data_IF_493611097884
#
_entry.id   IF_493611097884
#
_cell.length_a   1.000
_cell.length_b   1.000
_cell.length_c   1.000
_cell.angle_alpha   90.00
_cell.angle_beta   90.00
_cell.angle_gamma   90.00
#
_symmetry.space_group_name_H-M   'P 1'
#
loop_
_entity.id
_entity.type
_entity.pdbx_description
1 polymer ?
#
# COMPACT_ATOMS: atom_id res chain seq x y z
N UNK A 1 2.92 -22.10 11.20
CA UNK A 1 1.87 -21.93 10.59
C UNK A 1 1.50 -20.66 9.70
N UNK A 2 1.35 -19.64 10.60
CA UNK A 2 1.12 -18.48 10.02
C UNK A 2 2.00 -17.90 8.44
N UNK A 3 3.21 -18.11 8.35
CA UNK A 3 4.30 -18.22 7.17
C UNK A 3 3.37 -19.32 6.83
N UNK A 4 3.04 -20.89 6.43
CA UNK A 4 3.03 -21.29 5.28
C UNK A 4 1.23 -21.20 4.94
N UNK A 5 0.50 -20.14 6.29
CA UNK A 5 -0.71 -19.35 5.78
C UNK A 5 -1.11 -18.60 3.88
N UNK A 6 0.17 -18.00 4.75
CA UNK A 6 0.32 -16.64 3.42
C UNK A 6 1.03 -17.04 2.29
N UNK A 7 2.02 -18.64 2.11
CA UNK A 7 2.77 -18.96 1.31
C UNK A 7 1.40 -19.76 0.41
N UNK A 8 0.26 -20.42 1.32
CA UNK A 8 -0.94 -20.90 0.82
C UNK A 8 -2.28 -20.19 0.46
N UNK A 9 -1.40 -18.61 0.51
CA UNK A 9 -2.47 -17.57 -0.32
C UNK A 9 -2.39 -17.05 -1.00
N UNK A 10 -2.14 -17.31 -2.30
CA UNK A 10 -1.97 -16.80 -3.77
C UNK A 10 -1.94 -15.33 -3.86
N UNK A 11 -2.89 -15.10 -3.37
CA UNK A 11 -3.08 -13.59 -3.89
C UNK A 11 -1.95 -12.36 -2.32
N UNK A 12 -2.03 -12.86 -1.52
CA UNK A 12 -1.41 -12.23 -0.51
C UNK A 12 -0.32 -12.25 -1.20
N UNK A 13 0.33 -13.85 -1.47
CA UNK A 13 1.86 -13.68 -1.32
C UNK A 13 2.45 -13.31 -2.41
N UNK A 14 1.13 -13.02 -3.77
CA UNK A 14 1.73 -11.99 -4.95
C UNK A 14 2.52 -10.81 -4.42
N UNK A 15 1.71 -10.36 -3.85
CA UNK A 15 1.80 -8.99 -3.30
C UNK A 15 3.30 -8.61 -2.20
N UNK A 16 3.57 -9.41 -1.27
CA UNK A 16 4.12 -9.42 -0.78
C UNK A 16 5.41 -9.81 -1.44
N UNK A 17 5.34 -10.65 -3.03
CA UNK A 17 6.51 -10.92 -3.47
C UNK A 17 7.11 -9.68 -4.26
N UNK A 18 5.93 -9.00 -4.79
CA UNK A 18 6.16 -7.28 -5.26
C UNK A 18 6.60 -6.86 -4.56
N UNK A 19 6.26 -6.43 -3.57
CA UNK A 19 6.65 -4.92 -2.48
C UNK A 19 7.97 -5.48 -2.02
N UNK A 20 8.74 -7.07 -1.45
CA UNK A 20 9.90 -7.17 -1.36
C UNK A 20 11.05 -7.05 -2.50
N UNK A 21 10.55 -7.59 -3.91
CA UNK A 21 11.00 -6.84 -4.89
C UNK A 21 11.29 -5.50 -5.42
N UNK A 22 10.33 -4.70 -5.03
CA UNK A 22 10.45 -3.02 -5.32
C UNK A 22 11.18 -2.46 -4.39
N UNK A 23 11.15 -2.70 -3.14
CA UNK A 23 12.28 -2.05 -2.09
C UNK A 23 13.56 -2.54 -2.10
N UNK A 24 13.48 -4.18 -1.48
CA UNK A 24 14.42 -5.02 -1.66
C UNK A 24 14.82 -5.40 -0.68
N UNK A 25 15.31 -6.74 -0.31
CA UNK A 25 15.69 -7.46 0.88
C UNK A 25 16.49 -6.50 1.99
N UNK A 26 17.65 -5.58 1.13
CA UNK A 26 18.56 -4.57 2.35
C UNK A 26 17.92 -3.88 2.50
N UNK A 27 17.12 -3.12 2.38
CA UNK A 27 16.05 -2.02 2.51
C UNK A 27 15.12 -2.89 3.71
N UNK A 28 15.00 -2.28 4.68
CA UNK A 28 13.78 -2.43 6.04
C UNK A 28 12.40 -2.91 5.26
N UNK A 29 12.10 -2.21 4.47
CA UNK A 29 10.44 -2.30 3.72
C UNK A 29 10.43 -3.09 2.51
N UNK A 30 11.87 -3.82 2.63
CA UNK A 30 11.17 -5.03 1.19
C UNK A 30 11.66 -6.26 2.21
N UNK A 31 11.55 -6.22 3.87
CA UNK A 31 11.42 -7.28 4.26
C UNK A 31 10.27 -8.14 5.04
N UNK A 32 10.01 -8.96 4.82
CA UNK A 32 8.67 -9.64 5.49
C UNK A 32 8.32 -9.16 6.89
N UNK A 33 6.77 -8.88 7.33
CA UNK A 33 7.13 -8.28 8.61
C UNK A 33 7.06 -10.21 9.46
N UNK A 34 6.55 -11.05 8.79
CA UNK A 34 7.21 -12.47 9.69
C UNK A 34 8.24 -12.82 9.60
N UNK A 35 9.41 -12.28 8.69
CA UNK A 35 10.44 -12.46 8.81
C UNK A 35 11.02 -13.83 8.21
N UNK A 36 12.38 -14.26 7.96
CA UNK A 36 12.40 -15.43 7.65
C UNK A 36 12.71 -16.81 8.09
N UNK A 37 12.11 -18.07 8.25
CA UNK A 37 11.93 -19.03 8.52
C UNK A 37 13.53 -19.32 9.86
N UNK A 38 14.32 -18.90 8.88
CA UNK A 38 15.60 -18.94 9.78
C UNK A 38 16.06 -18.32 10.76
N UNK A 39 15.10 -16.92 11.08
CA UNK A 39 15.70 -16.15 11.64
C UNK A 39 14.21 -16.65 13.10
N UNK A 40 13.48 -16.60 12.24
CA UNK A 40 12.12 -17.45 13.76
C UNK A 40 12.88 -18.58 14.27
N UNK A 41 13.55 -19.52 13.80
CA UNK A 41 13.82 -20.70 14.54
C UNK A 41 15.08 -20.02 15.62
N UNK A 42 15.71 -19.33 15.09
CA UNK A 42 17.56 -19.14 16.05
C UNK A 42 16.92 -17.67 16.93
N UNK A 43 15.82 -16.86 16.98
CA UNK A 43 15.83 -15.87 17.13
C UNK A 43 15.54 -16.19 19.32
N UNK A 44 16.84 -15.49 19.87
CA UNK A 44 17.08 -15.68 21.32
C UNK A 44 16.26 -14.36 22.07
N UNK A 45 15.68 -14.93 23.46
CA UNK A 45 15.13 -13.98 24.20
C UNK A 45 16.06 -12.43 24.78
N UNK A 46 17.35 -12.74 24.21
CA UNK A 46 18.24 -11.56 24.27
C UNK A 46 17.83 -10.50 23.39
N UNK A 47 17.89 -11.26 22.01
CA UNK A 47 17.95 -10.43 20.70
C UNK A 47 15.86 -9.89 20.64
N UNK A 48 15.17 -10.20 21.56
CA UNK A 48 13.71 -9.89 21.80
C UNK A 48 13.77 -9.00 23.12
N UNK A 49 14.52 -8.51 23.98
CA UNK A 49 14.69 -7.61 25.17
C UNK A 49 15.78 -6.49 24.37
N UNK A 50 16.87 -6.83 23.62
CA UNK A 50 17.28 -5.96 22.84
C UNK A 50 16.40 -4.86 21.84
N UNK A 51 15.63 -5.33 20.94
CA UNK A 51 14.51 -4.84 20.20
C UNK A 51 13.89 -3.86 20.94
N UNK A 52 13.50 -4.05 22.26
CA UNK A 52 12.44 -3.84 23.11
C UNK A 52 13.23 -2.55 23.96
N UNK A 53 14.40 -2.64 24.34
CA UNK A 53 15.15 -1.48 24.13
C UNK A 53 15.75 -0.43 23.65
N UNK A 54 15.80 -0.92 22.52
CA UNK A 54 15.66 0.01 20.81
C UNK A 54 15.05 0.73 20.89
N UNK A 55 13.73 0.75 20.57
CA UNK A 55 12.46 0.82 20.12
C UNK A 55 11.11 0.84 21.25
N UNK A 56 11.13 0.47 22.39
CA UNK A 56 9.71 0.65 23.59
C UNK A 56 10.14 1.76 24.15
N UNK A 57 10.26 3.01 23.56
CA UNK A 57 10.96 4.54 24.54
C UNK A 57 9.59 5.51 24.12
N UNK A 58 9.50 5.87 25.54
CA UNK A 58 7.84 7.25 25.84
C UNK A 58 8.62 8.08 24.58
N UNK A 59 9.61 8.41 24.58
CA UNK A 59 9.27 9.22 23.06
C UNK A 59 9.12 8.55 21.01
N UNK A 60 9.18 6.94 21.14
CA UNK A 60 8.79 6.58 20.59
C UNK A 60 7.39 5.70 20.28
N UNK A 61 6.42 6.56 21.19
CA UNK A 61 5.20 5.49 21.56
C UNK A 61 4.31 6.66 21.69
N UNK A 62 2.99 6.72 21.12
CA UNK A 62 1.90 7.21 21.10
C UNK A 62 0.64 6.89 22.03
N UNK A 63 0.10 7.20 22.78
CA UNK A 63 -1.21 6.76 22.96
C UNK A 63 -2.41 7.53 22.41
N UNK A 64 -3.31 7.06 21.90
CA UNK A 64 -4.47 7.30 21.89
C UNK A 64 -5.81 6.60 22.44
N UNK A 65 -6.54 7.69 23.00
CA UNK A 65 -8.08 7.23 23.52
C UNK A 65 -8.60 8.19 22.68
N UNK A 66 -9.61 7.59 22.57
CA UNK A 66 -11.24 8.03 22.37
C UNK A 66 -12.87 8.00 22.19
N UNK A 67 -13.76 8.05 22.59
CA UNK A 67 -14.95 8.08 23.19
C UNK A 67 -15.35 8.88 24.12
N UNK A 68 -16.20 8.15 25.37
CA UNK A 68 -16.51 8.86 26.51
C UNK A 68 -15.71 8.94 27.50
N UNK A 69 -14.72 9.42 27.80
CA UNK A 69 -13.32 9.36 28.66
C UNK A 69 -13.74 10.28 29.51
N UNK A 70 -13.22 9.71 31.07
CA UNK A 70 -13.50 10.33 32.03
C UNK A 70 -12.87 11.44 32.51
N UNK A 71 -12.75 12.66 33.40
CA UNK A 71 -12.20 13.80 33.46
C UNK A 71 -10.54 13.29 33.92
N UNK A 72 -10.43 12.05 34.36
CA UNK A 72 -9.18 11.63 35.14
C UNK A 72 -8.31 10.97 34.03
N UNK A 73 -8.72 10.59 32.84
CA UNK A 73 -7.82 9.90 31.69
C UNK A 73 -6.31 9.96 31.61
N UNK A 74 -6.22 11.63 31.53
CA UNK A 74 -4.96 11.70 31.43
C UNK A 74 -4.13 11.68 32.43
N UNK A 75 -4.40 11.66 33.95
CA UNK A 75 -3.74 11.27 34.95
C UNK A 75 -3.28 9.73 34.99
N UNK A 76 -4.52 9.07 34.89
CA UNK A 76 -4.16 7.59 35.01
C UNK A 76 -2.88 7.39 33.96
N UNK A 77 -2.73 7.97 32.49
CA UNK A 77 -1.95 7.39 31.65
C UNK A 77 -0.83 8.16 32.07
N UNK A 78 -0.57 9.06 32.50
CA UNK A 78 0.34 9.60 33.02
C UNK A 78 0.89 8.58 34.61
N UNK A 79 0.51 8.18 35.02
CA UNK A 79 0.60 7.45 36.52
C UNK A 79 0.89 5.87 35.79
N UNK A 80 0.47 5.67 34.28
CA UNK A 80 0.91 4.05 34.44
C UNK A 80 1.73 4.04 33.48
N UNK A 81 2.20 4.96 32.24
CA UNK A 81 3.30 5.51 31.48
C UNK A 81 4.23 5.79 31.64
N UNK A 82 3.94 7.30 31.62
CA UNK A 82 5.41 8.67 31.87
C UNK A 82 5.72 8.24 32.39
N UNK A 83 5.82 7.45 33.58
CA UNK A 83 7.01 7.45 34.85
C UNK A 83 7.70 6.15 34.96
N UNK A 84 6.80 5.30 33.74
CA UNK A 84 7.52 3.73 34.06
C UNK A 84 8.13 3.32 32.60
N UNK A 85 7.87 4.14 31.67
CA UNK A 85 8.68 4.10 30.60
C UNK A 85 9.85 4.59 30.39
N UNK A 86 11.13 4.02 29.78
CA UNK A 86 12.20 4.66 29.37
C UNK A 86 11.89 5.39 27.93
N UNK A 87 12.93 6.67 28.28
CA UNK A 87 13.39 7.50 27.19
C UNK A 87 14.77 7.35 27.10
N UNK A 88 15.14 7.57 25.54
CA UNK A 88 16.19 7.74 24.97
C UNK A 88 16.11 7.38 23.66
N UNK A 89 17.69 7.53 23.09
CA UNK A 89 17.51 7.72 21.53
C UNK A 89 17.02 6.49 20.98
N UNK A 90 16.09 6.52 19.90
CA UNK A 90 15.59 5.23 19.04
C UNK A 90 16.48 5.22 17.89
N UNK A 91 16.87 4.32 17.76
CA UNK A 91 17.41 3.20 16.75
C UNK A 91 17.03 4.34 15.34
N UNK A 92 18.23 4.62 14.73
CA UNK A 92 18.01 5.50 13.56
C UNK A 92 17.13 4.18 12.48
N UNK A 93 15.81 4.76 11.39
CA UNK A 93 16.08 4.27 10.03
C UNK A 93 16.07 4.88 9.12
N UNK A 94 16.84 3.70 9.02
CA UNK A 94 17.32 4.20 6.98
C UNK A 94 16.27 4.34 6.51
N UNK A 95 16.20 5.88 5.48
CA UNK A 95 15.32 6.37 4.60
C UNK A 95 15.34 5.27 3.54
N UNK A 96 14.26 4.95 3.11
CA UNK A 96 14.07 4.75 1.50
C UNK A 96 14.84 5.39 -0.05
N UNK A 97 15.96 4.73 -0.49
CA UNK A 97 16.26 5.45 -2.11
C UNK A 97 15.59 4.68 -3.17
N UNK A 98 14.80 4.66 -3.92
CA UNK A 98 14.61 4.31 -4.96
C UNK A 98 15.68 4.09 -5.86
N UNK A 99 16.63 2.93 -5.71
CA UNK A 99 17.84 3.22 -7.27
C UNK A 99 17.57 2.50 -8.29
N UNK A 100 15.79 1.85 -8.16
CA UNK A 100 15.61 1.08 -9.45
C UNK A 100 15.80 1.52 -10.49
N UNK A 101 16.11 1.05 -11.73
CA UNK A 101 16.72 1.90 -13.27
C UNK A 101 15.82 0.87 -14.13
N UNK A 102 15.26 -0.06 -14.41
CA UNK A 102 14.18 -1.00 -14.86
C UNK A 102 13.35 -1.67 -14.31
N UNK A 103 12.53 -1.78 -15.52
CA UNK A 103 11.55 -3.17 -14.81
C UNK A 103 11.83 -4.40 -14.26
N UNK A 104 10.76 -4.35 -13.41
CA UNK A 104 11.32 -5.88 -13.11
C UNK A 104 10.04 -6.79 -12.96
N UNK A 105 10.53 -8.51 -13.34
CA UNK A 105 10.08 -9.36 -13.17
C UNK A 105 9.94 -10.04 -12.31
N UNK A 106 9.20 -10.66 -11.36
CA UNK A 106 8.66 -12.19 -10.87
C UNK A 106 8.16 -13.13 -11.17
N UNK A 107 8.41 -14.38 -11.43
CA UNK A 107 7.82 -15.53 -11.70
C UNK A 107 7.76 -16.15 -10.65
N UNK A 108 6.90 -16.78 -9.69
CA UNK A 108 6.81 -17.53 -8.29
C UNK A 108 5.96 -18.37 -9.67
N UNK A 109 6.61 -19.67 -9.76
CA UNK A 109 6.44 -21.20 -10.42
C UNK A 109 5.38 -21.74 -9.62
N UNK A 110 3.96 -22.36 -9.35
CA UNK A 110 3.20 -22.84 -9.31
C UNK A 110 2.18 -23.03 -10.24
N UNK A 111 2.06 -24.74 -9.83
CA UNK A 111 0.56 -25.51 -10.89
C UNK A 111 -0.54 -25.07 -10.23
N UNK A 112 -1.18 -23.73 -10.61
CA UNK A 112 -2.40 -23.32 -10.46
C UNK A 112 -3.37 -23.15 -11.63
N UNK A 113 -4.88 -23.62 -11.52
CA UNK A 113 -5.73 -23.09 -12.41
C UNK A 113 -5.84 -21.68 -12.98
N UNK A 114 -6.07 -20.90 -11.44
CA UNK A 114 -5.88 -19.00 -11.44
C UNK A 114 -4.51 -18.57 -11.31
N UNK A 115 -4.76 -17.59 -11.93
CA UNK A 115 -3.10 -17.25 -12.06
C UNK A 115 -2.88 -16.01 -11.37
N UNK A 116 -2.52 -15.37 -10.14
CA UNK A 116 -2.61 -14.25 -9.50
C UNK A 116 -1.45 -13.40 -9.74
N UNK A 117 -1.96 -12.12 -10.16
CA UNK A 117 -0.63 -11.42 -10.53
C UNK A 117 -0.74 -9.50 -9.29
N UNK A 118 0.81 -9.27 -9.58
CA UNK A 118 0.53 -7.89 -8.93
C UNK A 118 1.04 -6.90 -9.45
N UNK A 119 1.17 -5.89 -10.18
CA UNK A 119 1.78 -5.01 -10.78
C UNK A 119 1.89 -3.51 -9.59
N UNK A 120 3.29 -3.08 -9.81
CA UNK A 120 3.58 -1.93 -8.51
C UNK A 120 4.68 -0.91 -9.06
N UNK A 121 4.20 0.33 -8.87
CA UNK A 121 4.93 0.99 -9.36
C UNK A 121 5.46 1.82 -7.46
N UNK A 122 6.37 2.48 -7.44
CA UNK A 122 6.75 3.49 -6.01
C UNK A 122 5.81 4.78 -6.30
N UNK A 123 5.37 4.76 -5.16
CA UNK A 123 4.27 5.90 -4.76
C UNK A 123 5.17 6.75 -3.63
N UNK A 124 3.95 7.96 -3.29
CA UNK A 124 4.61 9.21 -2.19
C UNK A 124 4.54 8.36 -0.67
N UNK A 125 5.06 8.71 0.33
CA UNK A 125 4.88 8.67 1.79
C UNK A 125 3.80 9.90 1.81
N UNK A 126 3.52 9.53 3.50
CA UNK A 126 2.13 10.07 4.11
C UNK A 126 1.96 11.75 4.20
N UNK A 127 3.42 12.08 4.03
CA UNK A 127 3.76 13.50 3.94
C UNK A 127 3.80 14.21 3.09
N UNK A 128 3.76 13.90 1.95
CA UNK A 128 4.16 14.15 0.40
C UNK A 128 3.31 14.73 0.07
N UNK A 129 3.16 15.98 -0.99
CA UNK A 129 1.66 17.04 -1.21
C UNK A 129 1.24 15.84 -2.38
N UNK A 130 2.00 14.73 -2.98
CA UNK A 130 1.12 14.03 -4.08
C UNK A 130 0.31 13.62 -3.30
N UNK A 131 0.22 12.58 -1.94
CA UNK A 131 -0.40 11.71 -1.83
C UNK A 131 -1.94 11.73 -1.99
N UNK A 132 -2.25 12.66 -1.84
CA UNK A 132 -4.10 12.96 -1.57
C UNK A 132 -4.51 12.57 -3.44
N UNK A 133 -3.38 12.70 -4.30
CA UNK A 133 -4.12 12.65 -5.47
C UNK A 133 -3.64 10.94 -6.04
N UNK A 134 -2.47 10.99 -4.77
CA UNK A 134 -1.79 9.32 -5.56
C UNK A 134 -3.40 8.39 -5.02
N UNK A 135 -3.77 8.65 -3.74
CA UNK A 135 -4.82 8.11 -3.20
C UNK A 135 -6.09 7.91 -3.74
N UNK A 136 -6.71 9.42 -4.74
CA UNK A 136 -7.89 9.24 -5.99
C UNK A 136 -7.21 8.73 -6.97
N UNK A 137 -6.27 8.54 -7.24
CA UNK A 137 -5.59 7.95 -8.83
C UNK A 137 -5.75 6.15 -8.44
N UNK A 138 -5.66 6.01 -7.14
CA UNK A 138 -5.97 4.04 -6.70
C UNK A 138 -7.92 3.93 -6.63
N UNK A 139 -7.97 4.84 -6.28
CA UNK A 139 -9.78 4.76 -6.73
C UNK A 139 -9.91 4.65 -7.69
N UNK A 140 -9.58 5.66 -8.67
CA UNK A 140 -10.08 5.83 -10.12
C UNK A 140 -9.96 4.77 -10.73
N UNK A 141 -8.64 3.86 -10.20
CA UNK A 141 -8.08 2.97 -11.24
C UNK A 141 -8.57 1.59 -11.00
N UNK A 142 -9.02 1.48 -9.26
CA UNK A 142 -9.12 -0.12 -9.32
C UNK A 142 -9.97 -0.37 -7.69
N UNK A 143 -10.42 0.90 -6.95
CA UNK A 143 -10.62 1.02 -5.56
C UNK A 143 -11.95 0.52 -5.16
N UNK A 144 -13.12 0.35 -6.57
CA UNK A 144 -14.42 0.12 -6.10
C UNK A 144 -15.15 -0.61 -7.61
N UNK A 145 -16.40 -0.67 -7.71
CA UNK A 145 -16.69 -1.48 -8.85
C UNK A 145 -17.00 -0.64 -9.97
N UNK A 146 -17.03 0.83 -9.83
CA UNK A 146 -16.95 1.61 -10.91
C UNK A 146 -15.54 2.19 -11.42
N UNK A 147 -14.73 2.00 -10.61
CA UNK A 147 -13.36 1.92 -11.20
C UNK A 147 -12.94 1.58 -12.66
N UNK A 148 -12.31 2.04 -13.08
CA UNK A 148 -11.67 1.70 -14.94
C UNK A 148 -11.33 0.17 -14.32
N UNK A 149 -10.48 -0.17 -14.26
CA UNK A 149 -10.50 -1.62 -14.55
C UNK A 149 -11.34 -2.47 -14.01
N UNK A 150 -11.54 -2.64 -13.04
CA UNK A 150 -13.20 -3.47 -12.66
C UNK A 150 -14.21 -3.15 -13.51
N UNK A 151 -14.55 -1.71 -14.45
CA UNK A 151 -14.96 -1.99 -15.41
C UNK A 151 -15.13 -2.79 -16.58
N UNK A 152 -13.74 -2.32 -17.21
CA UNK A 152 -13.03 -2.42 -18.45
C UNK A 152 -12.14 -3.92 -18.42
N UNK A 153 -11.25 -4.54 -17.76
CA UNK A 153 -11.04 -5.57 -17.25
C UNK A 153 -11.70 -6.80 -16.90
N UNK A 154 -12.52 -6.72 -15.97
CA UNK A 154 -13.09 -7.14 -15.55
C UNK A 154 -15.00 -7.63 -15.63
N UNK A 155 -15.47 -6.28 -15.82
CA UNK A 155 -16.59 -6.87 -16.44
C UNK A 155 -17.11 -6.37 -18.26
N UNK A 156 -16.53 -5.90 -18.53
CA UNK A 156 -16.13 -5.62 -20.19
C UNK A 156 -16.01 -6.90 -20.91
N UNK A 157 -14.47 -7.28 -20.22
CA UNK A 157 -13.20 -7.96 -21.39
C UNK A 157 -13.45 -9.64 -20.47
N UNK A 158 -13.96 -9.72 -19.22
CA UNK A 158 -14.12 -11.04 -18.78
C UNK A 158 -12.65 -11.93 -18.68
N UNK A 159 -11.79 -10.66 -18.22
CA UNK A 159 -10.57 -11.04 -18.27
C UNK A 159 -10.04 -10.89 -16.46
N UNK A 160 -10.82 -10.75 -15.39
CA UNK A 160 -10.24 -11.23 -14.35
C UNK A 160 -11.39 -11.62 -13.24
N UNK A 161 -11.31 -12.78 -12.35
CA UNK A 161 -12.09 -12.79 -11.48
C UNK A 161 -12.28 -11.99 -10.46
N UNK A 162 -11.09 -10.98 -10.13
CA UNK A 162 -10.89 -9.82 -9.16
C UNK A 162 -10.08 -8.89 -9.93
N UNK A 163 -10.11 -8.06 -9.66
CA UNK A 163 -9.11 -6.84 -9.77
C UNK A 163 -9.36 -5.47 -8.84
N UNK A 164 -7.99 -5.03 -8.08
CA UNK A 164 -8.20 -4.02 -7.46
C UNK A 164 -7.25 -2.90 -7.67
N UNK A 165 -7.21 -1.89 -6.93
CA UNK A 165 -5.79 -1.06 -6.84
C UNK A 165 -5.81 -0.50 -5.19
N UNK A 166 -4.45 -0.84 -4.72
CA UNK A 166 -4.41 -0.08 -3.43
C UNK A 166 -3.11 0.58 -3.63
N UNK A 167 -3.20 1.29 -2.76
CA UNK A 167 -1.83 1.85 -1.94
C UNK A 167 -1.32 1.21 -0.73
N UNK A 168 0.29 1.17 -0.71
CA UNK A 168 0.72 0.68 0.27
C UNK A 168 1.85 2.38 0.90
N UNK A 169 1.40 2.48 1.89
CA UNK A 169 1.96 4.02 2.68
C UNK A 169 2.80 3.83 3.39
N UNK A 170 4.25 4.43 3.07
CA UNK A 170 5.32 4.49 4.69
C UNK A 170 5.09 6.26 5.02
N UNK A 171 6.04 5.94 5.71
CA UNK A 171 6.77 7.54 6.44
C UNK A 171 7.31 8.56 5.25
N UNK A 172 8.21 7.55 4.33
CA UNK A 172 9.03 8.78 3.24
C UNK A 172 9.14 7.87 1.83
N UNK A 173 8.00 6.88 1.90
CA UNK A 173 7.57 6.09 0.54
C UNK A 173 6.15 5.74 0.51
N UNK A 174 6.14 4.76 -0.94
CA UNK A 174 4.57 4.54 -0.78
C UNK A 174 4.75 3.17 -1.76
N UNK A 175 3.94 3.34 -2.55
CA UNK A 175 3.68 1.79 -3.74
C UNK A 175 1.88 2.27 -4.31
N UNK A 176 1.73 2.03 -5.48
CA UNK A 176 0.75 2.17 -6.05
C UNK A 176 0.38 0.46 -6.61
N UNK A 177 -0.23 -0.44 -6.12
CA UNK A 177 -0.47 -1.29 -6.87
C UNK A 177 -1.69 -1.87 -7.20
N UNK A 178 -2.11 -2.55 -8.29
CA UNK A 178 -2.53 -3.61 -9.30
C UNK A 178 -2.70 -5.15 -8.52
N UNK A 179 -4.17 -5.14 -8.15
CA UNK A 179 -3.95 -7.09 -8.20
C UNK A 179 -4.97 -7.48 -8.54
N UNK A 180 -4.56 -8.86 -9.57
CA UNK A 180 -5.88 -9.50 -10.30
C UNK A 180 -5.56 -10.96 -10.11
N UNK A 181 -6.92 -11.83 -9.97
CA UNK A 181 -6.86 -13.05 -10.24
C UNK A 181 -7.46 -13.06 -11.74
N UNK A 182 -6.69 -13.78 -12.61
CA UNK A 182 -6.89 -14.16 -14.26
C UNK A 182 -6.95 -15.17 -14.09
N UNK A 183 -6.90 -15.71 -15.35
CA UNK A 183 -7.30 -16.81 -16.37
C UNK A 183 -5.89 -17.18 -16.87
N UNK A 184 -5.48 -18.27 -16.89
CA UNK A 184 -4.15 -18.84 -17.14
C UNK A 184 -3.70 -18.45 -19.02
N UNK A 185 -4.79 -18.68 -19.35
CA UNK A 185 -4.95 -18.59 -21.19
C UNK A 185 -5.00 -17.30 -21.75
N UNK A 186 -5.56 -16.27 -20.88
CA UNK A 186 -5.63 -14.92 -21.19
C UNK A 186 -4.81 -13.90 -20.66
N UNK A 187 -3.80 -14.10 -19.53
CA UNK A 187 -3.02 -13.29 -19.11
C UNK A 187 -1.97 -12.26 -19.81
N UNK A 188 -1.76 -12.49 -21.27
CA UNK A 188 -1.13 -11.68 -21.89
C UNK A 188 -2.60 -10.53 -22.18
N UNK A 189 -3.35 -11.01 -22.19
CA UNK A 189 -4.46 -9.68 -22.78
C UNK A 189 -4.88 -8.66 -21.80
N UNK A 190 -5.28 -10.07 -20.32
CA UNK A 190 -5.68 -8.87 -19.66
C UNK A 190 -4.48 -8.28 -18.75
N UNK A 191 -3.22 -8.68 -18.78
CA UNK A 191 -1.52 -7.30 -18.84
C UNK A 191 -2.08 -6.27 -19.29
N UNK A 192 -2.14 -6.39 -20.82
CA UNK A 192 -2.47 -5.16 -22.20
C UNK A 192 -3.37 -5.00 -21.71
N UNK A 193 -4.39 -4.50 -21.43
CA UNK A 193 -5.60 -4.14 -21.07
C UNK A 193 -5.51 -3.31 -20.04
N UNK A 194 -4.72 -3.46 -18.44
CA UNK A 194 -4.18 -2.97 -17.44
C UNK A 194 -3.35 -1.90 -18.32
N UNK A 195 -2.52 -2.10 -18.36
CA UNK A 195 -1.34 -1.28 -19.16
C UNK A 195 -2.25 -0.07 -19.85
N UNK A 196 -3.04 -0.67 -20.36
CA UNK A 196 -3.82 0.67 -21.64
C UNK A 196 -4.74 1.52 -21.02
N UNK A 197 -5.56 0.88 -19.73
CA UNK A 197 -6.29 1.64 -18.35
C UNK A 197 -4.94 2.31 -18.25
N UNK A 198 -3.84 2.35 -17.58
CA UNK A 198 -3.14 3.02 -17.02
C UNK A 198 -2.34 3.98 -17.79
N UNK A 199 -2.36 3.89 -19.16
CA UNK A 199 -1.61 4.73 -19.99
C UNK A 199 -2.80 5.87 -20.33
N UNK A 200 -3.73 5.66 -20.10
CA UNK A 200 -4.93 6.78 -20.49
C UNK A 200 -5.33 7.31 -19.66
N UNK A 201 -5.15 7.12 -18.19
CA UNK A 201 -5.00 7.92 -17.00
C UNK A 201 -3.64 8.59 -16.87
N UNK A 202 -2.90 8.15 -17.69
CA UNK A 202 -1.03 8.65 -17.75
C UNK A 202 -1.30 10.59 -18.42
N UNK A 203 -1.83 9.61 -19.90
CA UNK A 203 -1.79 10.70 -21.09
C UNK A 203 -3.33 11.60 -21.46
N UNK A 204 -4.10 11.06 -21.05
CA UNK A 204 -5.52 11.52 -21.01
C UNK A 204 -5.63 12.48 -19.38
N UNK A 205 -5.39 11.51 -18.62
CA UNK A 205 -6.08 12.40 -17.47
C UNK A 205 -7.18 11.99 -17.06
N UNK A 206 -8.13 12.00 -16.18
CA UNK A 206 -9.62 12.20 -15.51
C UNK A 206 -10.60 12.89 -16.03
N UNK A 207 -11.44 12.83 -15.87
CA UNK A 207 -12.87 14.05 -16.62
C UNK A 207 -13.28 14.44 -15.04
N UNK A 208 -13.80 15.44 -14.66
CA UNK A 208 -14.45 15.96 -13.84
C UNK A 208 -15.48 14.99 -13.05
N UNK A 209 -16.21 14.93 -13.55
CA UNK A 209 -17.25 13.73 -13.20
C UNK A 209 -16.66 12.62 -12.81
N UNK A 210 -15.76 12.03 -13.35
CA UNK A 210 -15.23 10.59 -12.50
C UNK A 210 -14.06 10.69 -11.37
N UNK A 211 -13.33 12.06 -11.24
CA UNK A 211 -12.57 12.80 -10.72
C UNK A 211 -13.68 12.58 -9.02
N UNK A 212 -14.91 13.10 -9.51
CA UNK A 212 -15.84 13.68 -8.44
C UNK A 212 -16.39 12.67 -7.59
N UNK A 213 -16.29 11.62 -8.25
CA UNK A 213 -16.74 9.81 -8.41
C UNK A 213 -15.85 9.49 -7.17
N UNK A 214 -14.75 9.69 -6.89
CA UNK A 214 -13.88 9.18 -6.55
C UNK A 214 -13.50 9.82 -5.27
N UNK A 215 -13.96 11.33 -5.43
CA UNK A 215 -13.56 12.17 -4.08
C UNK A 215 -15.13 11.52 -3.11
N UNK A 216 -16.12 11.77 -3.64
CA UNK A 216 -17.90 11.41 -3.06
C UNK A 216 -16.90 9.83 -2.29
N UNK A 217 -17.07 8.86 -3.16
CA UNK A 217 -16.58 7.92 -2.67
C UNK A 217 -15.79 7.57 -1.66
N UNK A 218 -14.60 8.10 -1.33
CA UNK A 218 -13.76 8.35 -0.56
C UNK A 218 -14.07 9.08 0.47
N UNK A 219 -14.97 10.18 0.39
CA UNK A 219 -15.31 11.03 1.51
C UNK A 219 -16.60 10.06 2.46
N UNK A 220 -17.61 9.23 1.69
CA UNK A 220 -18.40 8.26 2.31
C UNK A 220 -17.58 7.05 2.87
N UNK A 221 -15.95 6.84 2.60
CA UNK A 221 -15.90 5.92 2.94
C UNK A 221 -15.12 6.20 4.09
N UNK A 222 -14.61 7.60 4.25
CA UNK A 222 -14.00 8.06 5.81
C UNK A 222 -14.64 8.33 6.81
N UNK A 223 -16.43 8.49 6.26
CA UNK A 223 -17.54 8.23 6.99
C UNK A 223 -17.48 7.17 8.03
N UNK A 224 -17.92 6.02 7.17
CA UNK A 224 -18.12 4.49 7.56
C UNK A 224 -17.10 4.61 8.58
N UNK A 225 -15.91 4.60 8.32
CA UNK A 225 -14.62 4.17 8.76
C UNK A 225 -14.82 4.45 10.35
N UNK A 226 -15.00 5.82 10.35
CA UNK A 226 -14.77 6.55 11.72
C UNK A 226 -15.75 6.43 12.68
N UNK A 227 -16.52 5.64 12.34
CA UNK A 227 -17.90 5.36 13.20
C UNK A 227 -17.93 4.90 14.91
N UNK A 228 -16.56 4.43 14.98
CA UNK A 228 -16.21 3.27 15.52
C UNK A 228 -15.03 4.21 16.59
N UNK A 229 -15.37 4.89 17.93
CA UNK A 229 -14.66 5.76 18.82
C UNK A 229 -13.07 5.00 18.65
N UNK A 230 -12.61 3.72 18.76
CA UNK A 230 -11.22 2.79 18.44
C UNK A 230 -11.07 3.04 16.65
N UNK A 231 -11.69 3.69 15.89
CA UNK A 231 -11.30 4.18 14.82
C UNK A 231 -11.09 5.40 14.79
N UNK A 232 -11.18 6.22 15.73
CA UNK A 232 -10.65 7.63 15.52
C UNK A 232 -9.53 7.50 16.40
N UNK A 233 -9.70 6.56 17.34
CA UNK A 233 -8.26 6.95 18.60
C UNK A 233 -7.20 6.31 17.41
N UNK A 234 -7.32 5.07 16.26
CA UNK A 234 -6.51 4.76 15.30
C UNK A 234 -5.87 6.03 14.54
N UNK A 235 -6.97 6.55 13.88
CA UNK A 235 -6.87 7.71 12.79
C UNK A 235 -5.93 8.77 13.47
N UNK A 236 -5.96 9.39 14.63
CA UNK A 236 -5.30 10.69 15.36
C UNK A 236 -3.63 9.64 16.25
N UNK A 237 -3.87 8.66 16.08
CA UNK A 237 -2.56 7.97 16.92
C UNK A 237 -1.69 7.48 15.86
N UNK A 238 -2.21 7.34 14.84
CA UNK A 238 -1.21 7.31 13.38
C UNK A 238 -0.77 7.86 12.78
N UNK A 239 -1.53 9.25 12.75
CA UNK A 239 -1.13 10.63 12.83
C UNK A 239 0.14 10.78 13.37
N UNK A 240 -0.28 11.15 14.81
CA UNK A 240 0.55 11.27 15.73
C UNK A 240 2.15 10.97 15.47
N UNK A 241 2.27 8.98 15.49
CA UNK A 241 3.50 7.95 15.05
C UNK A 241 3.99 8.49 13.99
N UNK A 242 3.28 8.66 12.93
CA UNK A 242 3.91 9.00 11.91
C UNK A 242 4.24 9.74 11.05
N UNK A 243 3.44 10.68 10.96
CA UNK A 243 3.63 12.11 10.37
C UNK A 243 3.60 13.36 11.26
N UNK A 244 3.52 13.86 12.77
CA UNK A 244 3.64 14.33 14.11
C UNK A 244 2.76 15.56 13.64
N UNK A 245 1.65 15.64 13.04
CA UNK A 245 0.66 16.51 12.25
C UNK A 245 -0.71 15.82 12.61
N UNK A 246 -1.35 16.33 12.91
CA UNK A 246 -2.69 15.70 13.36
C UNK A 246 -3.73 16.03 12.65
N UNK A 247 -4.54 15.55 11.78
CA UNK A 247 -5.84 16.55 10.48
C UNK A 247 -7.28 15.49 11.13
N UNK A 248 -8.10 16.66 11.63
CA UNK A 248 -9.34 16.21 11.54
C UNK A 248 -9.51 15.47 10.04
N UNK A 249 -11.01 14.28 10.26
CA UNK A 249 -11.57 13.93 9.08
C UNK A 249 -11.56 14.66 8.01
N UNK A 250 -12.53 15.69 8.91
CA UNK A 250 -12.66 17.04 7.47
C UNK A 250 -11.78 18.07 7.32
N UNK A 251 -10.61 18.04 7.92
CA UNK A 251 -9.25 18.49 6.87
C UNK A 251 -8.60 17.53 6.18
N UNK A 252 -8.90 16.78 6.02
CA UNK A 252 -8.48 15.28 5.06
C UNK A 252 -9.24 15.34 4.07
N UNK A 253 -10.37 15.28 4.22
CA UNK A 253 -11.43 15.19 3.13
C UNK A 253 -11.29 16.23 2.23
N UNK A 254 -11.11 17.76 2.94
CA UNK A 254 -10.53 19.28 2.11
C UNK A 254 -9.58 18.69 1.05
N UNK A 255 -8.61 18.33 2.17
CA UNK A 255 -6.96 17.77 0.87
C UNK A 255 -7.71 17.01 0.06
N UNK A 256 -8.69 15.67 0.03
CA UNK A 256 -9.06 15.22 -1.54
C UNK A 256 -10.13 15.85 -2.27
N UNK A 257 -11.25 16.87 -1.74
CA UNK A 257 -12.00 17.72 -2.62
C UNK A 257 -11.15 18.39 -3.22
N UNK A 258 -9.85 19.03 -2.82
CA UNK A 258 -9.04 20.09 -3.20
C UNK A 258 -8.55 19.68 -4.70
N UNK A 259 -7.97 18.49 -4.19
CA UNK A 259 -7.36 17.39 -5.64
C UNK A 259 -7.99 17.93 -7.21
N UNK A 260 -7.47 18.33 -8.29
CA UNK A 260 -7.64 18.57 -9.79
C UNK A 260 -7.41 17.19 -10.39
N UNK A 261 -8.08 17.21 -11.52
CA UNK A 261 -7.87 16.59 -13.08
C UNK A 261 -6.38 16.80 -13.25
N UNK A 262 -5.86 18.06 -13.14
CA UNK A 262 -4.32 18.01 -13.92
C UNK A 262 -3.49 17.28 -12.55
N UNK A 263 -4.01 17.38 -11.24
CA UNK A 263 -2.59 16.86 -10.24
C UNK A 263 -3.08 15.00 -10.71
N UNK A 264 -4.09 14.87 -10.87
CA UNK A 264 -4.76 13.00 -11.16
C UNK A 264 -3.15 12.80 -12.01
N UNK A 265 -3.06 13.88 -13.72
CA UNK A 265 -2.80 13.81 -14.58
C UNK A 265 -1.25 13.95 -14.11
N UNK A 266 -1.10 14.87 -13.78
CA UNK A 266 0.84 15.01 -12.96
C UNK A 266 1.16 13.76 -12.57
N UNK A 267 -0.02 13.05 -11.04
CA UNK A 267 0.52 12.17 -10.24
C UNK A 267 0.88 11.32 -11.24
N UNK A 268 0.17 10.81 -12.23
CA UNK A 268 0.16 9.31 -12.62
C UNK A 268 0.98 9.27 -13.94
N UNK A 269 1.42 10.41 -14.04
CA UNK A 269 3.33 10.98 -15.36
C UNK A 269 3.94 10.86 -14.90
N UNK A 270 3.87 10.93 -13.18
CA UNK A 270 5.50 10.62 -12.06
C UNK A 270 5.58 9.38 -11.66
N UNK A 271 4.33 8.67 -11.81
CA UNK A 271 4.39 7.02 -10.98
C UNK A 271 4.43 6.27 -12.29
N UNK A 272 3.74 6.53 -13.26
CA UNK A 272 3.69 5.21 -14.05
C UNK A 272 4.67 5.51 -15.63
N UNK A 273 5.85 5.10 -14.95
CA UNK A 273 7.33 5.09 -15.58
C UNK A 273 7.48 3.75 -15.69
N UNK A 274 8.06 3.36 -17.34
CA UNK A 274 8.69 2.45 -17.53
C UNK A 274 10.04 1.78 -16.60
N UNK A 275 10.97 2.68 -16.15
CA UNK A 275 11.91 2.29 -15.27
C UNK A 275 11.28 1.45 -13.73
N UNK A 276 10.29 1.62 -13.53
CA UNK A 276 9.16 1.81 -12.16
C UNK A 276 8.58 0.55 -12.42
N UNK A 277 8.30 0.27 -13.48
CA UNK A 277 7.16 -1.07 -13.10
C UNK A 277 7.63 -2.37 -12.86
N UNK A 278 7.22 -3.22 -11.83
CA UNK A 278 6.91 -4.18 -10.99
C UNK A 278 5.84 -5.00 -11.08
N UNK A 279 6.49 -6.30 -11.56
CA UNK A 279 5.72 -7.33 -11.91
C UNK A 279 5.59 -8.85 -11.48
N UNK A 280 4.40 -8.87 -9.97
CA UNK A 280 4.87 -10.30 -9.86
C UNK A 280 3.42 -10.89 -10.22
N UNK A 281 3.89 -12.34 -10.44
CA UNK A 281 2.97 -13.58 -10.77
C UNK A 281 3.36 -15.12 -10.28
N UNK A 282 1.84 -15.68 -9.56
CA UNK A 282 1.71 -16.79 -9.36
C UNK A 282 0.88 -17.66 -9.94
N UNK A 283 1.60 -18.31 -11.23
CA UNK A 283 1.54 -19.40 -11.40
C UNK A 283 2.21 -20.54 -12.41
N UNK A 284 1.77 -21.15 -13.74
CA UNK A 284 2.62 -21.71 -13.88
C UNK A 284 3.42 -21.44 -15.54
N UNK A 285 4.09 -20.18 -15.01
CA UNK A 285 5.39 -19.87 -15.97
C UNK A 285 6.36 -19.71 -15.19
N UNK A 286 7.79 -19.98 -15.88
CA UNK A 286 8.89 -20.53 -16.10
C UNK A 286 9.88 -19.32 -16.58
N UNK A 287 9.56 -18.82 -17.94
CA UNK A 287 10.14 -17.86 -18.72
C UNK A 287 9.45 -16.36 -18.60
N UNK A 288 9.63 -15.47 -18.44
CA UNK A 288 9.61 -13.99 -18.93
C UNK A 288 9.71 -13.36 -19.76
N UNK A 289 10.08 -13.82 -20.81
CA UNK A 289 9.98 -13.40 -22.65
C UNK A 289 8.87 -12.40 -23.23
N UNK A 290 7.97 -13.18 -22.59
CA UNK A 290 6.86 -12.77 -23.24
C UNK A 290 6.15 -11.59 -22.79
N UNK A 291 6.50 -11.72 -21.44
CA UNK A 291 5.85 -10.74 -20.59
C UNK A 291 6.87 -9.68 -20.65
N UNK A 292 8.12 -9.50 -21.07
CA UNK A 292 8.78 -8.36 -20.96
C UNK A 292 8.53 -7.42 -22.58
N UNK A 293 7.89 -8.39 -23.41
CA UNK A 293 7.63 -7.70 -24.48
C UNK A 293 6.58 -6.80 -24.55
N UNK A 294 5.34 -7.34 -23.67
CA UNK A 294 4.28 -6.68 -23.41
C UNK A 294 4.15 -5.48 -22.67
N UNK A 295 5.18 -5.49 -21.55
CA UNK A 295 5.20 -5.04 -20.04
C UNK A 295 5.63 -3.58 -20.12
N UNK A 296 5.05 -2.51 -20.75
CA UNK A 296 5.57 -0.84 -21.83
C UNK A 296 4.11 -0.14 -20.84
N UNK A 297 4.58 1.15 -20.40
CA UNK A 297 3.46 2.54 -19.87
C UNK A 297 4.46 3.43 -20.24
#
# INVERSE_FOLDING_TARGET
EEMNMYEDTPMIYCAEKLEEMMFGTSNPLGRLTIGPRSVIKKVSRQQLVDYKEDFYKMNNMVIAVSGMLPKNTSNKIREYFHDKLPQGKIKEIQKFINVQQNKKILLNYKKTEQVHLAMGFHGHGYSDKDYPAEVLLAVILGGNMSSRLFINVRERLGLAYFIRTDNATYEDTGALLVQAGLDKSRIYEAITAILDELKKVKEGGVDKKELKRAQDYLSGRVALDLEDSSAMAGWYGKQELLMHELKSPEEKLREYKAVTSNDIKRVAKKIFQNKNLNLSIIGPYRDDKKFKKILSI
#
